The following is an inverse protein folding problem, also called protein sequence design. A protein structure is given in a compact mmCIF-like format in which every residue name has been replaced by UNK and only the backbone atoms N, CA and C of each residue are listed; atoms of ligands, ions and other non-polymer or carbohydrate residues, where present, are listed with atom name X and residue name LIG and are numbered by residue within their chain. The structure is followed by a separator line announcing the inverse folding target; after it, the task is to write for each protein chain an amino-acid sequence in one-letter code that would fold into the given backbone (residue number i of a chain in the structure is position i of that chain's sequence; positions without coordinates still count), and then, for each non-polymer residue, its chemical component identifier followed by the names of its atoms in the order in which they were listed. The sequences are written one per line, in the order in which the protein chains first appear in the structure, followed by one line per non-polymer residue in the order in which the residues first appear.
data_IF_495824939513
#
_entry.id   IF_495824939513
#
_cell.length_a   1.000
_cell.length_b   1.000
_cell.length_c   1.000
_cell.angle_alpha   90.00
_cell.angle_beta   90.00
_cell.angle_gamma   90.00
#
_symmetry.space_group_name_H-M   'P 1'
#
loop_
_entity.id
_entity.type
_entity.pdbx_description
1 polymer ?
#
# COMPACT_ATOMS: atom_id res chain seq x y z
N UNK A 1 3.85 4.02 -10.59
CA UNK A 1 3.55 4.52 -10.95
C UNK A 1 4.39 4.41 -12.83
N UNK A 2 3.50 4.56 -13.64
CA UNK A 2 4.19 4.05 -15.20
C UNK A 2 4.99 5.47 -15.57
N UNK A 3 4.32 6.47 -15.34
CA UNK A 3 4.66 7.71 -15.57
C UNK A 3 6.13 8.38 -15.01
N UNK A 4 5.81 8.11 -13.43
CA UNK A 4 7.27 8.25 -12.81
C UNK A 4 8.71 7.53 -13.07
N UNK A 5 8.20 6.26 -13.68
CA UNK A 5 9.10 4.98 -13.98
C UNK A 5 9.96 5.06 -14.92
N UNK A 6 9.39 5.37 -15.74
CA UNK A 6 9.07 5.75 -17.32
C UNK A 6 10.30 7.49 -17.44
N UNK A 7 10.14 8.07 -16.56
CA UNK A 7 10.82 9.38 -16.47
C UNK A 7 12.46 8.75 -15.97
N UNK A 8 12.00 8.48 -14.84
CA UNK A 8 13.36 7.87 -14.27
C UNK A 8 14.34 7.18 -15.39
N UNK A 9 13.79 5.90 -15.72
CA UNK A 9 14.25 5.50 -17.12
C UNK A 9 15.13 6.27 -18.43
N UNK A 10 14.97 6.73 -19.21
CA UNK A 10 15.07 8.11 -19.38
C UNK A 10 16.24 8.94 -19.05
N UNK A 11 16.81 8.73 -18.11
CA UNK A 11 17.74 9.37 -16.80
C UNK A 11 18.74 8.57 -16.65
N UNK A 12 18.06 7.21 -16.52
CA UNK A 12 19.19 6.47 -16.86
C UNK A 12 19.38 5.42 -15.76
N UNK A 13 18.49 5.72 -14.85
CA UNK A 13 17.71 4.54 -13.71
C UNK A 13 17.26 2.77 -14.40
N UNK A 14 17.74 1.93 -13.99
CA UNK A 14 17.80 0.41 -14.02
C UNK A 14 16.76 -0.30 -13.10
N UNK A 15 15.76 -0.71 -13.79
CA UNK A 15 14.48 -1.49 -12.56
C UNK A 15 15.37 -3.21 -12.42
N UNK A 16 15.80 -3.01 -11.00
CA UNK A 16 16.14 -4.63 -10.42
C UNK A 16 15.29 -5.00 -10.11
N UNK A 17 14.63 -6.64 -10.31
CA UNK A 17 13.51 -7.15 -9.71
C UNK A 17 14.05 -8.33 -8.69
N UNK A 18 15.45 -8.17 -8.62
CA UNK A 18 15.84 -8.93 -7.85
C UNK A 18 17.60 -8.45 -7.70
N UNK A 19 18.22 -8.80 -6.17
CA UNK A 19 19.57 -8.19 -5.99
C UNK A 19 20.60 -8.78 -7.16
N UNK A 20 20.46 -9.99 -7.78
CA UNK A 20 21.82 -10.54 -8.11
C UNK A 20 21.43 -9.73 -9.92
N UNK A 21 20.76 -9.07 -10.08
CA UNK A 21 20.54 -8.13 -11.43
C UNK A 21 21.83 -6.93 -11.03
N UNK A 22 22.01 -6.74 -9.87
CA UNK A 22 22.43 -5.18 -9.45
C UNK A 22 24.17 -5.54 -9.42
N UNK A 23 25.05 -5.01 -10.24
CA UNK A 23 26.69 -5.29 -9.79
C UNK A 23 27.00 -4.66 -8.18
N UNK A 24 28.15 -5.34 -8.21
CA UNK A 24 28.82 -4.55 -7.21
C UNK A 24 28.93 -3.25 -7.50
N UNK A 25 29.53 -2.79 -6.39
CA UNK A 25 29.68 -1.37 -6.23
C UNK A 25 28.61 -0.31 -6.58
N UNK A 26 27.93 -0.92 -7.32
CA UNK A 26 26.15 -0.14 -8.08
C UNK A 26 25.81 0.71 -6.57
N UNK A 27 24.90 1.53 -6.90
CA UNK A 27 23.90 2.66 -5.84
C UNK A 27 22.50 1.88 -6.44
N UNK A 28 22.37 1.05 -5.37
CA UNK A 28 20.62 0.21 -5.18
C UNK A 28 19.48 1.45 -4.26
N UNK A 29 19.01 1.95 -5.01
CA UNK A 29 17.89 2.73 -3.97
C UNK A 29 16.55 1.32 -3.92
N UNK A 30 16.32 1.55 -2.37
CA UNK A 30 15.50 1.03 -1.93
C UNK A 30 14.20 1.90 -2.13
N UNK A 31 13.06 1.23 -2.75
CA UNK A 31 11.54 2.09 -2.97
C UNK A 31 10.72 2.31 -1.52
N UNK A 32 10.04 3.16 -1.40
CA UNK A 32 8.68 3.63 -0.57
C UNK A 32 8.33 2.40 0.05
N UNK A 33 8.45 1.06 -0.25
CA UNK A 33 7.29 0.32 0.31
C UNK A 33 8.76 -0.99 1.10
N UNK A 34 9.89 -0.65 1.13
CA UNK A 34 10.83 -1.36 1.75
C UNK A 34 11.17 -2.49 0.83
N UNK A 35 11.86 -3.31 1.59
CA UNK A 35 12.57 -4.74 1.12
C UNK A 35 13.00 -5.25 2.25
N UNK A 36 12.89 -6.93 2.26
CA UNK A 36 13.18 -7.72 3.27
C UNK A 36 14.31 -7.23 3.65
N UNK A 37 14.96 -8.01 5.00
CA UNK A 37 15.65 -7.30 5.83
C UNK A 37 17.41 -8.18 5.09
N UNK A 38 16.77 -8.86 4.44
CA UNK A 38 18.26 -9.75 3.78
C UNK A 38 18.65 -9.37 2.50
N UNK A 39 18.00 -8.08 2.28
CA UNK A 39 18.08 -7.61 0.93
C UNK A 39 19.65 -6.69 1.12
N UNK A 40 19.08 -6.03 2.36
CA UNK A 40 20.35 -4.89 2.85
C UNK A 40 21.20 -5.43 3.40
N UNK A 41 21.12 -6.57 3.87
CA UNK A 41 22.46 -7.78 4.50
C UNK A 41 23.28 -8.66 3.19
N UNK A 42 22.39 -8.70 2.09
CA UNK A 42 23.32 -9.15 0.93
C UNK A 42 24.03 -7.91 0.26
N UNK A 43 23.33 -6.87 0.46
CA UNK A 43 23.40 -5.99 -0.48
C UNK A 43 25.05 -5.32 0.23
N UNK A 44 25.00 -5.26 1.46
CA UNK A 44 26.02 -4.97 2.30
C UNK A 44 27.41 -5.82 1.94
N UNK A 45 27.09 -7.10 1.79
CA UNK A 45 28.12 -8.41 1.51
C UNK A 45 28.78 -7.95 0.54
N UNK A 46 28.02 -7.07 -0.72
CA UNK A 46 28.45 -7.25 -2.19
C UNK A 46 28.89 -5.57 -2.51
N UNK A 47 29.34 -4.90 -1.41
CA UNK A 47 29.36 -3.74 -1.55
C UNK A 47 28.53 -2.74 -2.72
N UNK A 48 27.55 -2.69 -2.41
CA UNK A 48 26.30 -2.11 -3.14
C UNK A 48 25.89 -0.79 -2.26
N UNK A 49 26.00 0.28 -2.85
CA UNK A 49 25.44 1.55 -1.94
C UNK A 49 23.89 1.42 -1.84
N UNK A 50 23.91 1.73 -0.66
CA UNK A 50 21.53 1.19 -0.18
C UNK A 50 21.71 2.90 -0.26
N UNK A 51 20.44 3.29 -1.34
CA UNK A 51 20.00 4.70 -0.90
C UNK A 51 18.18 4.28 0.07
N UNK A 52 18.25 4.31 0.84
CA UNK A 52 17.04 3.73 1.54
C UNK A 52 15.84 4.96 1.52
N UNK A 53 15.27 4.79 0.50
CA UNK A 53 13.66 5.15 0.16
C UNK A 53 12.82 4.90 1.10
N UNK A 54 12.54 4.26 2.25
CA UNK A 54 11.34 3.66 2.81
C UNK A 54 11.09 4.05 3.36
N UNK A 55 9.63 4.24 3.25
CA UNK A 55 8.27 4.82 3.58
C UNK A 55 8.61 4.92 5.69
N UNK A 56 8.50 6.20 6.08
CA UNK A 56 8.30 6.12 7.93
C UNK A 56 7.53 5.18 8.75
N UNK A 57 6.63 5.32 7.49
CA UNK A 57 5.55 4.23 8.20
C UNK A 57 5.61 2.92 8.01
N UNK A 58 6.37 2.43 7.17
CA UNK A 58 6.60 1.15 6.62
C UNK A 58 7.84 0.58 7.62
N UNK A 59 8.78 1.33 7.61
CA UNK A 59 9.82 1.42 8.54
C UNK A 59 9.61 1.08 9.99
N UNK A 60 8.40 1.83 10.53
CA UNK A 60 7.82 2.03 11.80
C UNK A 60 7.52 0.36 11.74
N UNK A 61 6.30 -0.18 10.95
CA UNK A 61 6.44 -1.92 10.84
C UNK A 61 7.29 -2.66 11.26
N UNK A 62 8.08 -2.24 9.98
CA UNK A 62 9.21 -3.27 10.23
C UNK A 62 9.80 -3.44 11.46
N UNK A 63 10.46 -2.12 12.54
CA UNK A 63 10.77 -2.20 13.36
C UNK A 63 9.96 -3.03 14.65
N UNK A 64 9.00 -2.73 14.43
CA UNK A 64 7.32 -3.68 15.30
C UNK A 64 7.89 -5.04 15.43
N UNK A 65 7.38 -5.68 13.35
CA UNK A 65 7.88 -6.69 13.72
C UNK A 65 8.96 -7.73 13.98
N UNK A 66 9.91 -7.57 13.60
CA UNK A 66 11.63 -7.15 13.95
C UNK A 66 11.48 -7.44 15.65
N UNK A 67 10.70 -6.49 16.41
CA UNK A 67 11.10 -6.66 17.66
C UNK A 67 10.24 -8.01 18.58
N UNK A 68 8.68 -8.07 18.06
CA UNK A 68 7.89 -8.75 18.12
C UNK A 68 8.59 -10.59 17.60
N UNK A 69 9.51 -10.58 16.60
CA UNK A 69 10.07 -11.56 16.47
C UNK A 69 10.97 -11.99 17.29
N UNK A 70 12.00 -10.73 17.80
CA UNK A 70 13.21 -11.55 18.33
C UNK A 70 12.62 -11.77 19.72
N UNK A 71 11.23 -11.29 20.66
CA UNK A 71 10.64 -11.87 21.86
C UNK A 71 9.58 -12.83 21.50
N UNK A 72 9.59 -13.83 20.46
CA UNK A 72 9.17 -14.97 20.28
C UNK A 72 8.11 -14.64 19.87
N UNK A 73 6.99 -13.48 20.03
CA UNK A 73 5.59 -13.27 20.08
C UNK A 73 5.17 -13.82 18.35
N UNK A 74 4.04 -13.97 18.46
CA UNK A 74 3.15 -14.19 17.05
C UNK A 74 2.81 -12.92 16.40
N UNK A 75 2.74 -12.75 15.09
CA UNK A 75 2.69 -11.41 14.80
C UNK A 75 1.51 -11.84 13.50
N UNK A 76 0.55 -11.11 13.80
CA UNK A 76 -0.75 -11.38 12.49
C UNK A 76 -0.81 -9.72 11.79
N UNK A 77 -0.47 -9.78 10.06
CA UNK A 77 -0.79 -8.69 9.54
C UNK A 77 -1.83 -8.69 8.35
N UNK A 78 -2.25 -8.07 8.47
CA UNK A 78 -3.16 -8.14 7.70
C UNK A 78 -2.44 -6.91 6.61
N UNK A 79 -2.83 -7.82 5.19
CA UNK A 79 -2.25 -7.21 4.39
C UNK A 79 -2.69 -8.42 3.08
N UNK A 80 -2.26 -7.57 1.62
CA UNK A 80 -1.65 -8.72 0.81
C UNK A 80 0.23 -8.69 0.84
N UNK A 81 -0.49 -11.07 0.54
CA UNK A 81 0.73 -11.40 1.07
C UNK A 81 1.86 -11.27 -0.01
N UNK A 82 1.26 -11.10 -1.48
CA UNK A 82 2.01 -10.75 -3.50
C UNK A 82 2.38 -9.47 -3.18
N UNK A 83 2.21 -8.02 -1.68
CA UNK A 83 2.59 -7.05 -2.53
C UNK A 83 3.62 -6.59 -1.52
N UNK A 84 4.68 -6.21 -2.21
CA UNK A 84 6.07 -5.18 -1.50
C UNK A 84 6.54 -5.12 -0.14
N UNK A 85 5.20 -4.38 0.08
CA UNK A 85 5.40 -3.76 1.42
C UNK A 85 4.79 -5.02 2.34
N UNK A 86 4.34 -6.01 1.98
CA UNK A 86 3.85 -7.11 2.99
C UNK A 86 5.05 -7.96 2.94
N UNK A 87 5.84 -8.28 1.85
CA UNK A 87 6.75 -9.02 1.66
C UNK A 87 8.17 -8.70 2.22
N UNK A 88 8.16 -7.01 2.71
CA UNK A 88 8.98 -6.61 3.31
C UNK A 88 9.12 -6.69 4.60
N UNK A 89 7.57 -6.45 5.21
CA UNK A 89 7.16 -6.84 6.72
C UNK A 89 7.94 -8.02 6.80
N UNK A 90 7.05 -9.42 6.63
CA UNK A 90 7.78 -10.34 6.60
C UNK A 90 9.07 -11.04 6.74
N UNK A 91 10.00 -10.19 5.94
CA UNK A 91 11.03 -10.10 5.53
C UNK A 91 12.21 -10.09 6.91
N UNK A 92 11.60 -8.91 7.74
CA UNK A 92 11.68 -8.47 9.26
C UNK A 92 11.55 -9.56 10.34
N UNK A 93 11.20 -10.53 10.11
CA UNK A 93 10.98 -11.61 11.02
C UNK A 93 11.99 -12.49 10.90
N UNK A 94 12.84 -12.97 11.96
CA UNK A 94 13.81 -13.79 11.67
C UNK A 94 13.55 -15.44 11.85
N UNK A 95 12.02 -15.19 12.01
CA UNK A 95 11.30 -16.77 12.09
C UNK A 95 10.23 -16.70 11.70
N UNK A 96 9.59 -17.34 10.27
CA UNK A 96 8.39 -17.34 9.50
C UNK A 96 7.69 -17.56 9.95
N UNK A 97 7.96 -18.96 10.76
CA UNK A 97 6.41 -19.63 11.58
C UNK A 97 5.81 -18.70 12.64
N UNK A 98 6.30 -17.58 13.15
CA UNK A 98 5.64 -16.56 13.97
C UNK A 98 4.74 -15.44 13.07
N UNK A 99 4.45 -15.55 12.03
CA UNK A 99 3.97 -14.26 11.25
C UNK A 99 2.79 -15.54 10.19
N UNK A 100 1.93 -14.26 10.35
CA UNK A 100 0.65 -14.59 9.79
C UNK A 100 -0.01 -13.64 8.99
N UNK A 101 -0.35 -14.22 7.98
CA UNK A 101 -0.93 -12.99 7.07
C UNK A 101 -2.18 -13.04 6.36
N UNK A 102 -3.33 -12.11 6.46
CA UNK A 102 -4.52 -12.41 6.24
C UNK A 102 -4.86 -11.50 5.64
N UNK A 103 -6.17 -11.73 4.68
CA UNK A 103 -6.67 -10.26 3.99
C UNK A 103 -7.52 -9.58 4.61
N UNK A 104 -8.61 -10.54 5.42
CA UNK A 104 -10.15 -10.16 5.93
C UNK A 104 -9.89 -10.73 7.07
N UNK A 105 -11.05 -10.99 7.84
CA UNK A 105 -12.07 -11.28 9.11
C UNK A 105 -11.90 -12.88 8.57
N UNK A 106 -12.50 -13.23 8.10
CA UNK A 106 -12.63 -14.58 6.82
C UNK A 106 -11.80 -15.75 7.34
N UNK A 107 -10.44 -14.88 6.86
CA UNK A 107 -9.29 -15.56 6.96
C UNK A 107 -8.33 -15.75 8.43
N UNK A 108 -8.42 -14.95 8.44
CA UNK A 108 -8.36 -15.10 10.72
C UNK A 108 -9.36 -15.95 11.55
N UNK A 109 -10.08 -16.19 10.88
CA UNK A 109 -11.51 -16.98 11.46
C UNK A 109 -10.89 -18.86 11.39
N UNK A 110 -10.38 -18.91 10.26
CA UNK A 110 -9.76 -20.11 9.54
C UNK A 110 -8.16 -19.98 10.52
N UNK A 111 -7.57 -19.68 11.36
CA UNK A 111 -6.26 -19.87 11.64
C UNK A 111 -6.13 -19.90 13.49
N UNK A 112 -5.39 -20.88 13.81
CA UNK A 112 -5.26 -20.75 15.12
C UNK A 112 -4.00 -20.51 15.82
N UNK A 113 -3.83 -19.51 16.13
CA UNK A 113 -3.44 -18.46 17.35
C UNK A 113 -2.88 -19.54 18.41
N UNK A 114 -1.49 -19.62 18.69
CA UNK A 114 -0.99 -20.17 20.08
C UNK A 114 -1.41 -19.54 20.79
N UNK A 115 -2.39 -19.19 21.93
CA UNK A 115 -3.23 -18.71 23.06
C UNK A 115 -1.84 -18.81 24.03
N UNK A 116 -1.17 -19.63 24.05
CA UNK A 116 0.57 -19.69 24.91
C UNK A 116 1.40 -18.54 24.37
N UNK A 117 1.25 -17.75 23.32
CA UNK A 117 1.70 -16.97 23.10
C UNK A 117 1.27 -15.40 22.89
N UNK A 118 1.97 -14.45 23.34
CA UNK A 118 1.63 -12.99 22.91
C UNK A 118 1.71 -12.77 21.86
N UNK A 119 0.69 -12.21 21.08
CA UNK A 119 0.64 -11.79 19.76
C UNK A 119 0.88 -10.09 19.88
N UNK A 120 1.20 -9.82 18.28
CA UNK A 120 1.08 -8.73 17.77
C UNK A 120 0.40 -8.75 16.89
N UNK A 121 -0.27 -7.34 16.50
CA UNK A 121 -1.43 -7.11 15.12
C UNK A 121 -0.89 -6.03 14.32
N UNK A 122 -0.45 -6.01 13.26
CA UNK A 122 0.13 -4.84 12.57
C UNK A 122 -0.88 -4.88 10.86
N UNK A 123 -0.74 -4.07 10.11
CA UNK A 123 -1.28 -4.23 8.77
C UNK A 123 -0.74 -3.14 7.47
N UNK A 124 -1.10 -3.71 6.38
CA UNK A 124 -0.31 -2.61 5.70
C UNK A 124 -0.95 -1.44 5.33
N UNK A 125 0.38 -0.19 5.08
CA UNK A 125 -0.03 0.98 5.16
C UNK A 125 -1.18 1.36 4.62
N UNK A 126 -1.53 0.72 3.56
CA UNK A 126 -2.85 1.26 2.26
C UNK A 126 -4.10 0.34 2.84
N UNK A 127 -3.99 -0.62 4.10
CA UNK A 127 -5.54 -1.03 3.99
C UNK A 127 -6.44 0.22 4.59
N UNK A 128 -7.69 -0.30 3.86
CA UNK A 128 -8.65 0.05 4.17
C UNK A 128 -9.28 0.12 5.58
N UNK A 129 -9.63 1.26 6.08
CA UNK A 129 -10.21 1.21 7.54
C UNK A 129 -11.04 0.56 7.94
N UNK A 130 -12.55 0.34 7.41
CA UNK A 130 -13.52 -1.35 7.42
C UNK A 130 -12.90 -2.42 7.73
N UNK A 131 -12.40 -2.74 6.48
CA UNK A 131 -11.36 -4.23 6.86
C UNK A 131 -10.80 -4.40 8.04
N UNK A 132 -9.94 -3.19 8.64
CA UNK A 132 -8.99 -3.03 10.24
C UNK A 132 -10.24 -3.28 11.30
N UNK A 133 -11.20 -2.51 10.98
CA UNK A 133 -12.43 -2.70 12.11
C UNK A 133 -12.94 -3.69 12.15
N UNK A 134 -13.28 -4.15 11.67
CA UNK A 134 -14.12 -5.98 11.41
C UNK A 134 -12.80 -6.68 12.21
N UNK A 135 -11.96 -6.73 11.43
CA UNK A 135 -10.38 -7.60 12.29
C UNK A 135 -10.16 -7.13 13.69
N UNK A 136 -9.89 -5.96 13.98
CA UNK A 136 -9.72 -5.18 15.40
C UNK A 136 -10.32 -6.58 16.19
N UNK A 137 -12.04 -5.54 15.56
CA UNK A 137 -13.37 -6.01 16.43
C UNK A 137 -12.82 -8.07 16.98
N UNK A 138 -12.99 -8.62 15.89
CA UNK A 138 -12.99 -9.82 16.05
C UNK A 138 -11.53 -9.71 17.04
N UNK A 139 -10.44 -9.83 16.84
CA UNK A 139 -9.45 -9.69 17.58
C UNK A 139 -9.14 -9.53 19.19
N UNK A 140 -9.49 -8.31 19.74
CA UNK A 140 -10.25 -8.20 20.85
C UNK A 140 -11.09 -8.76 21.77
N UNK A 141 -11.99 -9.25 20.54
CA UNK A 141 -13.16 -10.08 21.75
C UNK A 141 -12.45 -11.41 21.86
N UNK A 142 -11.60 -12.24 20.51
CA UNK A 142 -11.25 -13.80 21.16
C UNK A 142 -9.81 -13.94 21.53
N UNK A 143 -8.96 -12.84 21.62
CA UNK A 143 -7.46 -12.74 22.07
C UNK A 143 -6.86 -11.69 22.70
N UNK A 144 -7.96 -11.64 24.26
CA UNK A 144 -7.60 -10.21 25.01
C UNK A 144 -6.19 -9.74 25.15
N UNK A 145 -5.47 -10.47 24.84
CA UNK A 145 -3.70 -10.13 25.24
C UNK A 145 -3.17 -9.89 24.08
N UNK A 146 -3.87 -10.06 22.94
CA UNK A 146 -3.27 -9.25 22.01
C UNK A 146 -2.85 -7.84 21.74
N UNK A 147 -1.55 -7.17 21.06
CA UNK A 147 -1.06 -6.10 21.33
C UNK A 147 -1.66 -5.49 19.80
N UNK A 148 -2.53 -4.47 19.73
CA UNK A 148 -2.85 -4.22 18.26
C UNK A 148 -2.03 -2.66 18.38
N UNK A 149 -1.58 -2.37 16.81
CA UNK A 149 -0.87 -1.58 16.50
C UNK A 149 -1.26 -0.89 15.17
N UNK A 150 -2.26 0.34 15.27
CA UNK A 150 -2.56 0.95 14.19
C UNK A 150 -1.75 1.36 13.09
N UNK A 151 -1.07 0.58 12.23
CA UNK A 151 -0.35 1.44 11.47
C UNK A 151 -0.82 1.94 9.77
N UNK A 152 -1.78 1.69 9.48
CA UNK A 152 -2.21 2.70 8.49
C UNK A 152 -1.94 4.12 8.13
N UNK A 153 -1.53 4.54 7.36
CA UNK A 153 -0.89 5.72 7.06
C UNK A 153 -1.93 6.80 6.76
N UNK A 154 -1.73 7.73 8.14
CA UNK A 154 -2.84 9.26 7.88
C UNK A 154 -2.90 9.30 6.45
N UNK A 155 -2.12 9.46 5.41
CA UNK A 155 -2.45 10.26 4.22
C UNK A 155 -3.31 9.12 3.30
N UNK A 156 -2.87 7.84 3.90
CA UNK A 156 -3.94 7.13 3.55
C UNK A 156 -5.30 6.96 4.42
N UNK A 157 -5.31 7.29 5.27
CA UNK A 157 -6.96 7.76 5.93
C UNK A 157 -7.69 8.81 5.49
N UNK A 158 -6.64 9.87 5.36
CA UNK A 158 -7.51 11.24 5.20
C UNK A 158 -8.07 11.17 3.97
N UNK A 159 -7.40 10.46 2.84
CA UNK A 159 -7.89 9.74 1.19
C UNK A 159 -9.08 9.39 0.84
N UNK A 160 -8.65 8.28 1.79
CA UNK A 160 -9.67 7.29 1.86
C UNK A 160 -11.40 8.37 2.39
N UNK A 161 -11.17 9.06 3.58
CA UNK A 161 -12.10 9.70 4.19
C UNK A 161 -12.73 10.55 2.69
N UNK A 162 -11.86 11.82 2.35
CA UNK A 162 -12.34 12.86 1.52
C UNK A 162 -12.82 11.91 0.25
N UNK A 163 -12.10 11.10 -0.49
CA UNK A 163 -12.78 10.51 -1.42
C UNK A 163 -13.70 9.82 -1.19
N UNK A 164 -14.44 8.81 0.01
CA UNK A 164 -15.98 8.46 0.44
C UNK A 164 -16.33 9.88 0.81
N UNK A 165 -16.86 10.71 0.97
CA UNK A 165 -17.13 12.04 1.54
C UNK A 165 -17.27 12.64 0.07
N UNK A 166 -16.87 12.64 -0.94
CA UNK A 166 -16.53 13.58 -2.39
C UNK A 166 -17.42 12.39 -3.79
N UNK A 167 -17.53 11.48 -3.30
CA UNK A 167 -18.33 10.34 -4.23
C UNK A 167 -19.61 10.17 -4.04
N UNK A 168 -20.16 11.33 -2.68
CA UNK A 168 -21.67 11.34 -2.21
C UNK A 168 -22.32 12.22 -2.86
N UNK A 169 -21.49 13.22 -3.09
CA UNK A 169 -21.67 14.63 -3.64
C UNK A 169 -21.55 15.00 -4.94
N UNK A 170 -20.92 13.99 -6.29
CA UNK A 170 -21.08 13.93 -7.98
C UNK A 170 -22.00 13.09 -8.10
N UNK A 171 -21.83 13.35 -9.59
CA UNK A 171 -21.99 12.39 -10.69
C UNK A 171 -21.09 11.44 -11.01
N UNK A 172 -20.31 12.29 -10.97
CA UNK A 172 -18.99 11.21 -11.54
C UNK A 172 -17.54 10.91 -10.91
N UNK A 173 -16.98 10.14 -10.43
CA UNK A 173 -15.94 10.14 -9.60
C UNK A 173 -14.66 10.08 -10.99
N UNK A 174 -13.78 10.68 -10.50
CA UNK A 174 -12.38 10.09 -11.62
C UNK A 174 -11.56 9.95 -10.65
N UNK A 175 -10.80 8.62 -10.23
CA UNK A 175 -9.67 8.28 -9.35
C UNK A 175 -8.59 7.88 -10.50
N UNK A 176 -7.37 8.52 -10.14
CA UNK A 176 -6.21 8.64 -11.50
C UNK A 176 -4.96 8.15 -9.89
N UNK A 177 -4.97 7.40 -10.85
CA UNK A 177 -3.47 6.31 -10.28
C UNK A 177 -3.02 5.13 -10.71
N UNK A 178 -2.20 4.35 -10.89
CA UNK A 178 -1.44 3.52 -11.25
C UNK A 178 -2.14 2.61 -11.15
N UNK A 179 -2.53 1.15 -11.88
CA UNK A 179 -3.22 0.34 -12.08
C UNK A 179 -2.77 -1.04 -11.02
N UNK A 180 -1.60 -0.55 -10.60
CA UNK A 180 -0.59 -1.38 -9.77
C UNK A 180 -0.75 -1.23 -8.39
N UNK A 181 -1.41 0.24 -8.00
CA UNK A 181 -0.82 0.86 -6.70
C UNK A 181 -2.57 0.08 -5.52
N UNK A 182 -1.72 -0.30 -4.73
CA UNK A 182 -2.81 -0.62 -3.94
C UNK A 182 -3.80 0.36 -3.18
N UNK A 183 -3.22 1.57 -2.83
CA UNK A 183 -3.81 2.97 -2.50
C UNK A 183 -4.47 3.46 -3.47
N UNK A 184 -4.33 3.55 -4.80
CA UNK A 184 -5.49 3.71 -6.12
C UNK A 184 -6.31 2.78 -6.08
N UNK A 185 -6.10 1.59 -6.24
CA UNK A 185 -7.31 0.93 -5.83
C UNK A 185 -8.47 0.74 -5.25
N UNK A 186 -7.80 0.96 -4.02
CA UNK A 186 -8.61 1.00 -2.97
C UNK A 186 -9.45 2.55 -2.73
N UNK A 187 -8.94 3.30 -3.38
CA UNK A 187 -9.33 4.80 -3.31
C UNK A 187 -11.28 4.49 -4.87
N UNK A 188 -10.70 3.97 -5.49
CA UNK A 188 -11.39 3.59 -6.33
C UNK A 188 -12.28 2.50 -6.32
N UNK A 189 -12.39 1.63 -5.09
CA UNK A 189 -13.38 0.72 -4.48
C UNK A 189 -14.31 1.54 -3.22
N UNK A 190 -14.14 2.53 -2.85
CA UNK A 190 -14.12 3.05 -1.79
C UNK A 190 -15.01 4.54 -2.91
N UNK A 191 -14.72 5.02 -3.90
CA UNK A 191 -15.48 6.18 -4.52
C UNK A 191 -16.54 4.97 -5.03
N UNK A 192 -16.32 3.69 -5.81
CA UNK A 192 -17.46 3.22 -6.05
C UNK A 192 -18.64 2.18 -5.49
N UNK A 193 -18.39 2.84 -4.19
CA UNK A 193 -19.29 2.30 -3.46
C UNK A 193 -20.65 3.12 -3.17
N UNK A 194 -19.82 4.51 -3.34
CA UNK A 194 -21.05 5.81 -2.74
C UNK A 194 -21.20 6.25 -4.45
N UNK A 195 -20.64 6.23 -5.20
CA UNK A 195 -20.69 6.97 -6.87
C UNK A 195 -20.85 5.95 -8.16
N UNK A 196 -22.00 5.36 -8.91
CA UNK A 196 -22.20 4.20 -9.71
C UNK A 196 -20.99 4.98 -10.74
N UNK A 197 -21.18 6.01 -11.06
CA UNK A 197 -20.34 6.67 -12.32
C UNK A 197 -18.65 6.64 -11.89
N UNK A 198 -18.23 5.97 -11.53
CA UNK A 198 -16.78 5.95 -11.06
C UNK A 198 -15.81 5.28 -11.83
N UNK A 199 -14.83 6.32 -12.84
CA UNK A 199 -13.56 5.60 -13.50
C UNK A 199 -12.36 5.35 -12.80
N UNK A 200 -11.63 4.53 -13.35
CA UNK A 200 -10.25 4.43 -12.95
C UNK A 200 -9.42 4.25 -13.77
N UNK A 201 -8.32 5.73 -13.92
CA UNK A 201 -7.15 5.87 -14.68
C UNK A 201 -6.53 6.10 -14.25
N UNK A 202 -5.01 5.75 -15.26
CA UNK A 202 -3.18 5.89 -14.96
C UNK A 202 -3.66 7.43 -15.12
N UNK A 203 -4.01 7.68 -16.67
CA UNK A 203 -3.79 9.38 -16.92
C UNK A 203 -4.99 9.95 -17.83
N UNK A 204 -4.93 11.09 -18.31
CA UNK A 204 -5.63 11.64 -19.20
C UNK A 204 -5.86 10.73 -20.72
N UNK A 205 -4.90 10.44 -21.04
CA UNK A 205 -5.26 9.56 -22.39
C UNK A 205 -6.23 8.28 -22.26
N UNK A 206 -6.05 7.70 -21.12
CA UNK A 206 -7.28 6.52 -20.35
C UNK A 206 -8.74 6.93 -20.61
N UNK A 207 -8.53 8.61 -19.83
CA UNK A 207 -9.78 9.04 -19.64
C UNK A 207 -10.69 9.20 -21.00
N UNK A 208 -9.75 9.70 -22.12
CA UNK A 208 -10.38 10.48 -23.34
C UNK A 208 -10.87 9.36 -23.53
N UNK A 209 -10.30 8.17 -23.48
CA UNK A 209 -11.49 7.01 -24.52
C UNK A 209 -12.28 6.62 -23.55
N UNK A 210 -12.55 6.71 -23.23
CA UNK A 210 -14.08 6.65 -21.76
C UNK A 210 -14.90 7.25 -22.44
N UNK A 211 -16.20 7.16 -22.87
CA UNK A 211 -17.36 7.72 -23.19
C UNK A 211 -17.39 8.28 -21.97
N UNK A 212 -17.96 9.61 -21.43
CA UNK A 212 -18.13 9.93 -20.48
C UNK A 212 -19.62 10.93 -20.93
N UNK A 213 -20.76 10.18 -20.17
CA UNK A 213 -21.78 11.38 -20.21
C UNK A 213 -21.31 12.40 -19.55
N UNK A 214 -22.33 13.45 -20.36
CA UNK A 214 -22.39 15.25 -19.67
C UNK A 214 -22.63 14.75 -18.06
N UNK A 215 -22.26 15.41 -17.33
CA UNK A 215 -22.62 15.69 -16.28
C UNK A 215 -22.58 16.63 -15.26
N UNK A 216 -23.24 16.89 -14.10
CA UNK A 216 -23.23 18.33 -13.43
C UNK A 216 -22.29 18.77 -12.68
N UNK A 217 -21.41 17.56 -12.15
CA UNK A 217 -20.71 18.14 -10.80
C UNK A 217 -19.80 16.44 -10.96
N UNK A 218 -18.71 16.53 -11.43
CA UNK A 218 -17.27 15.74 -11.30
C UNK A 218 -16.28 15.95 -10.61
N UNK A 219 -15.91 14.91 -9.68
CA UNK A 219 -15.22 14.52 -8.55
C UNK A 219 -13.78 14.30 -9.15
N UNK A 220 -12.75 14.60 -8.53
CA UNK A 220 -11.22 14.10 -9.10
C UNK A 220 -11.00 13.65 -7.00
N UNK A 221 -10.42 12.42 -7.35
CA UNK A 221 -9.12 11.73 -6.37
C UNK A 221 -8.11 11.17 -7.07
N UNK A 222 -6.89 11.07 -6.34
CA UNK A 222 -5.59 10.76 -6.93
C UNK A 222 -5.38 9.89 -5.83
N UNK A 223 -4.44 9.00 -6.23
CA UNK A 223 -3.29 8.32 -5.47
C UNK A 223 -2.16 8.48 -4.83
N UNK A 224 -1.47 8.69 -4.17
CA UNK A 224 -0.40 9.28 -3.14
C UNK A 224 0.58 9.15 -4.11
N UNK A 225 0.83 8.23 -4.45
CA UNK A 225 2.15 8.37 -6.11
C UNK A 225 1.77 8.94 -7.36
N UNK A 226 0.71 9.52 -7.26
CA UNK A 226 0.02 9.75 -9.15
C UNK A 226 0.73 11.59 -8.68
N UNK A 227 1.35 11.83 -10.05
CA UNK A 227 2.23 13.16 -10.15
C UNK A 227 0.88 14.16 -10.22
N UNK A 228 1.68 15.16 -9.89
CA UNK A 228 0.51 16.37 -9.96
C UNK A 228 0.19 17.05 -11.34
N UNK A 229 0.92 16.68 -12.59
CA UNK A 229 0.88 16.88 -13.43
C UNK A 229 -0.14 16.24 -14.10
N UNK A 230 -0.13 14.71 -13.79
CA UNK A 230 -1.45 13.89 -14.69
C UNK A 230 -2.47 14.31 -14.11
N UNK A 231 -2.72 15.11 -12.71
CA UNK A 231 -3.89 15.48 -11.95
C UNK A 231 -4.24 16.69 -12.53
N UNK A 232 -3.57 17.69 -12.82
CA UNK A 232 -3.59 18.67 -13.44
C UNK A 232 -3.74 18.80 -15.02
N UNK A 233 -3.57 18.17 -15.71
CA UNK A 233 -3.62 17.25 -17.11
C UNK A 233 -5.25 17.01 -17.06
N UNK A 234 -5.59 16.06 -16.59
CA UNK A 234 -7.01 15.74 -16.21
C UNK A 234 -7.86 16.72 -15.46
N UNK A 235 -7.92 17.63 -14.92
CA UNK A 235 -8.53 18.46 -14.50
C UNK A 235 -8.67 19.36 -15.59
N UNK A 236 -8.05 20.04 -16.11
CA UNK A 236 -7.63 21.10 -17.25
C UNK A 236 -8.56 20.82 -18.34
N UNK A 237 -8.30 19.67 -18.75
CA UNK A 237 -9.44 18.79 -20.10
C UNK A 237 -10.49 18.84 -19.72
N UNK A 238 -10.78 18.44 -18.93
CA UNK A 238 -12.12 17.97 -18.25
C UNK A 238 -13.10 19.24 -18.03
N UNK A 239 -12.60 20.71 -17.79
CA UNK A 239 -13.28 21.57 -16.97
C UNK A 239 -13.36 22.19 -19.11
N UNK A 240 -12.79 22.04 -20.19
CA UNK A 240 -13.32 22.72 -21.83
C UNK A 240 -14.45 21.45 -22.46
N UNK A 241 -14.52 20.42 -21.82
CA UNK A 241 -16.00 19.54 -21.73
C UNK A 241 -17.42 19.75 -21.34
#
# INVERSE_FOLDING_TARGET
NKTVTSEFMNKGLIIAEDLSEVPEGATLIIRSHGAPKAVFTEAEKKSINIIDATCPYVTRIHKLVEKAALEGKQVIVLGDENHPEVKGIIGFSNNPYLITVIKNRADLESIKLDEEKEAIFVTQTTTERKNYDEVVSYLTDKYPNIIIHDTICDATKDRQEATAKLAKEVDLMIVIGGKNSSNSKKLAEIASQHCKNTVFVENFNELALLNIEACAIMGVAAGASTPVSDIEEVISNMSEV
#
